data_IF_330718166036
#
_entry.id   IF_330718166036
#
_cell.length_a   1.000
_cell.length_b   1.000
_cell.length_c   1.000
_cell.angle_alpha   90.00
_cell.angle_beta   90.00
_cell.angle_gamma   90.00
#
_symmetry.space_group_name_H-M   'P 1'
#
loop_
_entity.id
_entity.type
_entity.pdbx_description
1 polymer ?
#
# COMPACT_ATOMS: atom_id res chain seq x y z
N UNK A 1 -5.71 35.28 8.87
CA UNK A 1 -4.50 34.48 7.77
C UNK A 1 -3.98 33.69 7.27
N UNK A 2 -3.50 32.96 8.36
CA UNK A 2 -2.64 31.97 8.48
C UNK A 2 -3.21 31.13 8.07
N UNK A 3 -4.32 30.41 8.33
CA UNK A 3 -4.99 29.39 7.95
C UNK A 3 -5.65 28.85 6.56
N UNK A 4 -6.00 29.08 5.43
CA UNK A 4 -5.56 29.06 4.28
C UNK A 4 -3.94 28.22 4.07
N UNK A 5 -2.84 28.94 4.14
CA UNK A 5 -1.87 28.39 3.96
C UNK A 5 -1.31 26.78 4.78
N UNK A 6 -1.72 26.61 6.30
CA UNK A 6 -1.91 25.46 6.83
C UNK A 6 -2.29 24.72 6.22
N UNK A 7 -3.54 25.18 5.96
CA UNK A 7 -4.86 23.66 5.31
C UNK A 7 -4.10 23.54 3.90
N UNK A 8 -3.28 24.53 2.84
CA UNK A 8 -3.18 23.79 1.91
C UNK A 8 -2.66 22.90 1.51
N UNK A 9 -0.82 22.60 1.94
CA UNK A 9 -0.21 21.65 2.43
C UNK A 9 -1.33 20.22 2.14
N UNK A 10 -1.89 20.56 3.23
CA UNK A 10 -2.72 18.87 3.44
C UNK A 10 -3.69 18.76 2.42
N UNK A 11 -4.48 19.54 1.85
CA UNK A 11 -5.40 19.57 0.48
C UNK A 11 -4.48 18.97 -1.06
N UNK A 12 -2.79 19.76 -0.96
CA UNK A 12 -2.40 19.56 -1.91
C UNK A 12 -1.89 17.67 -2.02
N UNK A 13 -1.61 17.23 -0.47
CA UNK A 13 -1.06 15.84 -0.32
C UNK A 13 -1.82 15.41 -0.74
N UNK A 14 -3.02 15.16 -0.36
CA UNK A 14 -4.45 14.30 -0.60
C UNK A 14 -4.93 14.36 -1.95
N UNK A 15 -4.61 15.57 -2.49
CA UNK A 15 -5.07 15.21 -4.20
C UNK A 15 -3.58 14.68 -4.82
N UNK A 16 -2.59 14.86 -4.66
CA UNK A 16 -1.58 14.05 -4.98
C UNK A 16 -1.92 12.05 -5.37
N UNK A 17 -2.36 11.90 -4.33
CA UNK A 17 -3.04 10.47 -4.86
C UNK A 17 -3.61 9.91 -6.03
N UNK A 18 -4.80 10.77 -6.35
CA UNK A 18 -5.47 10.45 -7.34
C UNK A 18 -4.40 10.84 -8.76
N UNK A 19 -3.43 11.08 -8.86
CA UNK A 19 -2.44 11.99 -9.68
C UNK A 19 -1.41 10.55 -10.34
N UNK A 20 -1.55 9.42 -9.90
CA UNK A 20 -0.86 8.41 -10.04
C UNK A 20 -1.49 7.68 -11.11
N UNK A 21 0.12 7.89 -12.20
CA UNK A 21 -0.60 7.33 -13.53
C UNK A 21 -0.92 5.48 -13.26
N UNK A 22 -1.83 5.13 -14.06
CA UNK A 22 -2.43 3.92 -14.07
C UNK A 22 -1.25 2.51 -14.27
N UNK A 23 -0.28 3.25 -15.10
CA UNK A 23 0.47 2.06 -14.88
C UNK A 23 1.61 1.74 -13.73
N UNK A 24 1.63 2.76 -12.97
CA UNK A 24 2.84 3.13 -11.60
C UNK A 24 1.36 2.33 -10.67
N UNK A 25 0.08 2.31 -10.84
CA UNK A 25 -0.63 1.84 -9.86
C UNK A 25 -0.67 0.25 -9.72
N UNK A 26 -0.53 -0.07 -11.38
CA UNK A 26 -0.35 -1.75 -11.42
C UNK A 26 0.65 -2.34 -11.19
N UNK A 27 2.22 -1.01 -11.19
CA UNK A 27 3.03 -2.11 -11.15
C UNK A 27 3.51 -2.18 -9.42
N UNK A 28 2.51 -1.08 -8.48
CA UNK A 28 2.21 -1.42 -7.56
C UNK A 28 1.45 -2.39 -6.84
N UNK A 29 0.70 -2.41 -7.58
CA UNK A 29 -0.28 -3.85 -7.03
C UNK A 29 0.23 -5.23 -7.47
N UNK A 30 0.77 -5.63 -8.51
CA UNK A 30 1.45 -6.43 -8.80
C UNK A 30 2.47 -6.81 -8.13
N UNK A 31 3.74 -5.99 -7.65
CA UNK A 31 4.13 -6.07 -6.75
C UNK A 31 3.95 -6.47 -5.40
N UNK A 32 3.08 -5.68 -5.02
CA UNK A 32 1.90 -6.20 -3.51
C UNK A 32 1.52 -7.53 -3.58
N UNK A 33 0.83 -7.92 -4.67
CA UNK A 33 0.15 -9.28 -4.85
C UNK A 33 1.18 -10.49 -4.89
N UNK A 34 2.64 -10.11 -5.62
CA UNK A 34 3.61 -11.36 -5.92
C UNK A 34 4.31 -11.38 -4.48
N UNK A 35 4.54 -10.44 -3.61
CA UNK A 35 5.23 -10.34 -1.95
C UNK A 35 4.27 -11.72 -1.23
N UNK A 36 2.76 -10.84 -1.63
CA UNK A 36 1.50 -11.68 -0.96
C UNK A 36 1.77 -13.08 -0.78
N UNK A 37 1.60 -13.41 -2.30
CA UNK A 37 2.04 -14.92 -2.59
C UNK A 37 3.18 -15.63 -2.45
N UNK A 38 4.43 -14.95 -2.41
CA UNK A 38 5.56 -15.37 -2.20
C UNK A 38 5.58 -15.40 -0.76
N UNK A 39 5.47 -14.74 0.45
CA UNK A 39 5.29 -14.57 1.88
C UNK A 39 3.86 -15.91 1.94
N UNK A 40 3.02 -16.25 1.38
CA UNK A 40 2.16 -17.19 2.02
C UNK A 40 2.75 -18.53 2.03
N UNK A 41 3.42 -18.88 0.94
CA UNK A 41 4.06 -19.90 0.18
C UNK A 41 4.95 -19.92 1.47
N UNK A 42 5.74 -19.38 1.55
CA UNK A 42 7.42 -19.64 2.11
C UNK A 42 6.23 -19.68 3.63
N UNK A 43 5.58 -19.04 4.16
CA UNK A 43 4.96 -19.31 5.72
C UNK A 43 4.38 -20.63 6.25
N UNK A 44 3.63 -21.21 4.48
CA UNK A 44 3.15 -22.32 4.91
C UNK A 44 3.88 -23.47 4.99
N UNK A 45 4.85 -23.81 4.79
CA UNK A 45 6.64 -23.99 4.12
C UNK A 45 7.24 -23.90 5.51
N UNK A 46 7.33 -23.04 6.07
CA UNK A 46 8.02 -22.93 7.17
C UNK A 46 7.57 -22.93 8.35
N UNK A 47 6.05 -22.53 8.53
CA UNK A 47 5.73 -21.73 9.53
C UNK A 47 6.65 -20.85 10.45
N UNK A 48 7.50 -20.67 10.13
CA UNK A 48 8.46 -19.06 10.70
C UNK A 48 7.56 -18.51 10.49
N UNK A 49 7.22 -17.70 12.03
CA UNK A 49 6.22 -16.43 11.96
C UNK A 49 6.97 -14.68 11.89
N UNK A 50 8.40 -14.87 11.69
CA UNK A 50 8.58 -13.73 10.97
C UNK A 50 8.19 -13.69 9.19
N UNK A 51 7.62 -14.75 8.74
CA UNK A 51 6.81 -14.59 7.55
C UNK A 51 5.44 -14.33 7.64
N UNK A 52 5.08 -14.70 8.71
CA UNK A 52 3.57 -14.53 9.18
C UNK A 52 3.39 -12.96 8.95
N UNK A 53 4.24 -12.40 9.92
CA UNK A 53 4.06 -11.13 10.27
C UNK A 53 4.35 -10.11 9.14
N UNK A 54 4.94 -10.58 7.67
CA UNK A 54 5.42 -9.67 7.16
C UNK A 54 4.38 -10.19 6.09
N UNK A 55 3.84 -10.98 6.15
CA UNK A 55 2.78 -11.76 5.05
C UNK A 55 1.07 -10.68 5.62
N UNK A 56 1.26 -10.68 6.97
CA UNK A 56 -0.01 -9.58 7.85
C UNK A 56 0.32 -8.24 7.21
N UNK A 57 1.56 -7.69 7.35
CA UNK A 57 1.85 -6.57 6.48
C UNK A 57 1.53 -6.26 5.21
N UNK A 58 1.83 -6.98 4.38
CA UNK A 58 1.32 -6.97 2.66
C UNK A 58 0.11 -7.03 2.84
N UNK A 59 -0.62 -7.61 3.24
CA UNK A 59 -2.15 -7.55 3.49
C UNK A 59 -2.94 -6.54 3.50
N UNK A 60 -2.56 -5.78 4.80
CA UNK A 60 -2.39 -4.91 5.22
C UNK A 60 -2.35 -3.47 3.97
N UNK A 61 -0.88 -3.33 3.85
CA UNK A 61 -0.60 -2.60 2.70
C UNK A 61 -1.33 -2.90 1.42
N UNK A 62 -1.57 -3.84 0.92
CA UNK A 62 -2.75 -4.09 0.02
C UNK A 62 -3.97 -3.54 0.00
N UNK A 63 -4.73 -3.70 1.29
CA UNK A 63 -5.97 -2.77 1.81
C UNK A 63 -5.94 -1.94 1.42
N UNK A 64 -4.79 -0.88 2.42
CA UNK A 64 -4.36 0.25 2.20
C UNK A 64 -4.58 0.99 0.75
N UNK A 65 -4.13 0.17 0.14
CA UNK A 65 -3.96 0.94 -0.92
C UNK A 65 -4.75 1.17 -2.03
N UNK A 66 -5.82 -0.03 -1.84
CA UNK A 66 -7.09 -0.54 -2.40
C UNK A 66 -7.90 0.92 -1.77
N UNK A 67 -7.91 1.18 -0.96
CA UNK A 67 -8.77 2.22 -0.31
C UNK A 67 -8.29 3.65 -0.85
N UNK A 68 -6.99 3.52 -0.92
CA UNK A 68 -6.73 5.01 -1.46
C UNK A 68 -6.99 5.02 -3.44
N UNK A 69 -7.09 4.01 -3.39
CA UNK A 69 -7.91 4.22 -5.03
C UNK A 69 -9.08 3.90 -5.05
N UNK A 70 -10.19 4.10 -4.07
CA UNK A 70 -10.87 3.59 -4.15
C UNK A 70 -12.10 5.28 -3.53
#
# INVERSE_FOLDING_TARGET
MIEPTERMPTVASVSLLPVLPAETVNTILTALMSAEGALDLVYRKTSIETYGHALAQVRVALNDFADLLA
#
